data_IF_564497289347
#
_entry.id   IF_564497289347
#
_cell.length_a   1.000
_cell.length_b   1.000
_cell.length_c   1.000
_cell.angle_alpha   90.00
_cell.angle_beta   90.00
_cell.angle_gamma   90.00
#
_symmetry.space_group_name_H-M   'P 1'
#
loop_
_entity.id
_entity.type
_entity.pdbx_description
1 polymer ?
#
# COMPACT_ATOMS: atom_id res chain seq x y z
N UNK A 1 -7.01 -4.13 0.58
CA UNK A 1 -6.98 -6.12 0.12
C UNK A 1 -6.95 -5.91 -0.79
N UNK A 2 -6.31 -7.27 -1.35
CA UNK A 2 -5.98 -7.98 -2.70
C UNK A 2 -6.18 -9.46 -2.42
N UNK A 3 -6.32 -9.92 -3.34
CA UNK A 3 -6.86 -11.21 -3.52
C UNK A 3 -5.22 -11.89 -4.12
N UNK A 4 -5.03 -13.42 -3.44
CA UNK A 4 -3.98 -13.89 -3.77
C UNK A 4 -4.46 -15.51 -4.51
N UNK A 5 -3.05 -15.61 -5.55
CA UNK A 5 -3.49 -16.60 -6.14
C UNK A 5 -1.49 -17.41 -5.54
N UNK A 6 -1.91 -18.72 -5.43
CA UNK A 6 -0.48 -19.45 -5.74
C UNK A 6 0.56 -18.24 -6.54
N UNK A 7 0.19 -18.37 -8.08
CA UNK A 7 0.41 -17.29 -9.29
C UNK A 7 1.04 -16.32 -8.58
N UNK A 8 0.23 -15.47 -8.32
CA UNK A 8 0.37 -13.73 -8.03
C UNK A 8 1.47 -13.45 -6.62
N UNK A 9 0.89 -14.39 -5.65
CA UNK A 9 1.18 -14.53 -4.58
C UNK A 9 3.18 -13.79 -4.09
N UNK A 10 3.92 -14.79 -5.08
CA UNK A 10 5.30 -13.87 -4.95
C UNK A 10 5.38 -12.93 -5.42
N UNK A 11 4.61 -12.25 -6.61
CA UNK A 11 4.97 -11.07 -7.15
C UNK A 11 4.42 -9.77 -6.38
N UNK A 12 3.39 -9.72 -5.68
CA UNK A 12 2.90 -8.95 -4.89
C UNK A 12 3.54 -8.69 -3.59
N UNK A 13 4.14 -10.13 -3.02
CA UNK A 13 5.12 -10.11 -1.91
C UNK A 13 6.37 -8.60 -2.59
N UNK A 14 6.79 -9.49 -3.61
CA UNK A 14 8.11 -8.61 -3.99
C UNK A 14 7.99 -6.76 -4.24
N UNK A 15 6.33 -6.67 -4.81
CA UNK A 15 6.20 -5.01 -4.94
C UNK A 15 5.97 -4.35 -3.41
N UNK A 16 5.54 -5.32 -2.52
CA UNK A 16 5.35 -4.67 -1.11
C UNK A 16 6.80 -4.48 -0.30
N UNK A 17 8.00 -5.83 -0.65
CA UNK A 17 8.98 -5.13 -0.98
C UNK A 17 9.89 -4.08 -1.03
N UNK A 18 9.36 -3.97 -2.59
CA UNK A 18 10.13 -2.34 -3.24
C UNK A 18 9.59 -1.23 -2.91
N UNK A 19 8.11 -1.26 -2.38
CA UNK A 19 7.40 -0.30 -1.92
C UNK A 19 7.53 0.02 -0.42
N UNK A 20 8.43 -0.63 0.56
CA UNK A 20 8.49 -0.98 2.03
C UNK A 20 7.65 -0.78 2.24
N UNK A 21 6.28 -1.52 1.93
CA UNK A 21 4.67 -1.35 2.35
C UNK A 21 4.88 -2.60 3.55
N UNK A 22 3.98 -2.55 4.22
CA UNK A 22 4.01 -3.12 5.95
C UNK A 22 2.82 -4.43 5.55
N UNK A 23 2.87 -5.89 5.55
CA UNK A 23 1.89 -6.38 5.86
C UNK A 23 1.23 -6.39 7.00
N UNK A 24 0.05 -6.10 6.72
CA UNK A 24 -1.29 -6.15 8.31
C UNK A 24 -2.06 -7.15 8.43
N UNK A 25 -2.02 -7.99 7.30
CA UNK A 25 -2.90 -9.20 7.31
C UNK A 25 -2.39 -10.14 6.10
N UNK A 26 -2.04 -11.50 6.15
CA UNK A 26 -1.90 -12.26 5.21
C UNK A 26 -2.67 -13.85 5.20
N UNK A 27 -3.36 -14.16 4.82
CA UNK A 27 -4.13 -15.37 4.35
C UNK A 27 -3.72 -16.24 3.23
N UNK A 28 -4.27 -17.57 3.18
CA UNK A 28 -3.83 -18.14 1.59
C UNK A 28 -4.53 -17.58 0.57
N UNK A 29 -5.55 -16.79 0.42
CA UNK A 29 -6.51 -16.33 -0.24
C UNK A 29 -6.40 -14.92 -0.41
N UNK A 30 -6.03 -13.92 0.59
CA UNK A 30 -5.96 -13.18 0.70
C UNK A 30 -4.43 -12.08 1.54
N UNK A 31 -4.17 -10.55 1.29
CA UNK A 31 -3.22 -9.89 1.30
C UNK A 31 -3.84 -8.45 1.91
N UNK A 32 -3.49 -7.96 2.74
CA UNK A 32 -3.78 -6.78 3.52
C UNK A 32 -2.61 -6.02 3.83
N UNK A 33 -2.26 -4.86 3.06
CA UNK A 33 -1.00 -4.22 3.03
C UNK A 33 -1.33 -2.73 3.85
N UNK A 34 -0.33 -2.03 4.60
CA UNK A 34 -0.78 -0.79 4.90
C UNK A 34 0.76 0.24 3.91
N UNK A 35 0.78 1.08 3.70
CA UNK A 35 1.37 1.73 3.20
C UNK A 35 0.73 3.44 3.74
N UNK A 36 2.23 4.03 3.40
CA UNK A 36 2.36 5.38 3.82
C UNK A 36 3.31 6.23 2.93
N UNK A 37 2.83 7.48 2.33
CA UNK A 37 4.36 7.65 1.31
C UNK A 37 3.45 8.96 0.78
N UNK A 38 4.31 9.79 -0.16
CA UNK A 38 3.72 10.89 -0.57
C UNK A 38 2.44 10.63 -2.09
N UNK A 39 1.65 11.11 -2.14
CA UNK A 39 0.84 11.02 -3.27
C UNK A 39 1.34 10.24 -4.41
N UNK A 40 2.38 10.66 -5.05
CA UNK A 40 2.99 9.70 -6.50
C UNK A 40 3.02 8.55 -6.10
N UNK A 41 3.72 8.25 -4.91
CA UNK A 41 4.08 6.61 -3.99
C UNK A 41 2.81 5.68 -3.88
N UNK A 42 1.86 6.51 -3.41
CA UNK A 42 0.48 5.99 -2.85
C UNK A 42 0.02 5.11 -4.13
N UNK A 43 0.00 6.45 -5.45
CA UNK A 43 -0.80 6.06 -6.56
C UNK A 43 -0.46 5.18 -7.53
N UNK A 44 1.29 5.07 -7.68
CA UNK A 44 1.86 3.81 -8.16
C UNK A 44 1.67 2.92 -7.83
N UNK A 45 1.45 2.50 -6.34
CA UNK A 45 1.62 1.30 -5.75
C UNK A 45 0.18 0.44 -5.83
N UNK A 46 -1.10 1.37 -5.82
CA UNK A 46 -2.44 1.47 -5.94
C UNK A 46 -2.53 0.89 -7.99
N UNK A 47 -1.98 1.56 -8.91
CA UNK A 47 -2.42 1.12 -9.96
C UNK A 47 -1.38 0.01 -10.22
N UNK A 48 0.01 -0.65 -9.31
CA UNK A 48 0.26 -2.03 -10.05
C UNK A 48 -0.94 -3.02 -9.37
N UNK A 49 -1.02 -3.16 -7.95
CA UNK A 49 -2.28 -3.74 -6.82
C UNK A 49 -3.45 -3.82 -7.67
N UNK A 50 -3.84 -2.89 -8.42
CA UNK A 50 -5.11 -3.01 -9.59
C UNK A 50 -5.24 -3.61 -10.14
N UNK A 51 -3.94 -4.35 -11.08
CA UNK A 51 -3.77 -5.98 -11.87
C UNK A 51 -4.11 -6.96 -11.39
N UNK A 52 -3.84 -7.00 -9.56
CA UNK A 52 -4.02 -8.12 -9.21
C UNK A 52 -5.49 -8.49 -8.78
N UNK A 53 -6.30 -7.88 -8.84
CA UNK A 53 -7.61 -7.89 -8.30
C UNK A 53 -7.76 -7.72 -6.81
N UNK A 54 -7.66 -6.21 -6.84
CA UNK A 54 -7.83 -5.41 -5.30
C UNK A 54 -9.65 -5.21 -4.71
N UNK A 55 -9.84 -5.84 -3.90
CA UNK A 55 -10.56 -6.07 -3.59
C UNK A 55 -11.34 -4.87 -2.66
N UNK A 56 -10.41 -4.31 -1.99
CA UNK A 56 -10.78 -3.33 -1.50
C UNK A 56 -9.54 -2.67 -0.97
N UNK A 57 -10.03 -0.66 -1.11
CA UNK A 57 -8.86 0.25 -0.79
C UNK A 57 -9.84 1.18 0.34
N UNK A 58 -9.18 1.72 1.23
CA UNK A 58 -9.01 2.20 2.56
C UNK A 58 -7.88 3.63 2.10
N UNK A 59 -8.41 4.80 2.20
CA UNK A 59 -7.51 5.76 1.89
C UNK A 59 -8.01 7.08 3.00
N UNK A 60 -6.96 7.42 4.06
CA UNK A 60 -7.17 8.26 4.87
C UNK A 60 -6.92 9.72 4.12
N UNK A 61 -6.76 10.25 2.57
CA UNK A 61 -6.55 11.40 2.17
C UNK A 61 -5.21 12.05 2.78
N UNK A 62 -5.15 13.45 2.02
CA UNK A 62 -3.26 13.97 2.20
C UNK A 62 -3.74 14.45 3.86
N UNK A 63 -2.87 14.18 4.80
CA UNK A 63 -2.93 14.82 5.63
C UNK A 63 -1.44 15.47 5.95
N UNK A 64 -1.82 17.10 6.17
CA UNK A 64 -0.56 17.89 6.01
C UNK A 64 -0.83 18.90 7.38
N UNK A 65 0.60 18.18 8.29
CA UNK A 65 0.82 19.24 9.79
C UNK A 65 1.86 20.19 9.22
N UNK A 66 1.58 21.33 9.27
CA UNK A 66 2.47 22.87 9.03
C UNK A 66 3.21 22.51 10.18
N UNK A 67 4.47 22.27 9.97
CA UNK A 67 5.43 22.39 11.36
C UNK A 67 5.81 24.08 12.00
N UNK A 68 5.56 24.36 13.29
CA UNK A 68 5.31 25.33 13.61
C UNK A 68 7.33 26.04 14.11
N UNK A 69 7.94 26.23 13.26
CA UNK A 69 8.85 27.01 13.61
C UNK A 69 8.77 27.87 15.10
N UNK A 70 9.30 27.35 16.06
CA UNK A 70 8.81 28.13 16.74
C UNK A 70 10.87 28.91 17.04
N UNK A 71 10.51 29.91 16.60
CA UNK A 71 11.48 31.00 16.52
C UNK A 71 11.51 32.40 15.75
N UNK A 72 10.95 33.27 16.95
CA UNK A 72 10.59 34.92 16.76
C UNK A 72 11.62 35.54 17.58
#
# INVERSE_FOLDING_TARGET
MVKLTETTRTEILSVCEVFEAKIADLTHTSLTIEYSGNSRKVNAIVEIMSKYGVEEIVRTGQIAIRYRSIGS
#
